data_IF_353241279712
#
_entry.id   IF_353241279712
#
_cell.length_a   1.000
_cell.length_b   1.000
_cell.length_c   1.000
_cell.angle_alpha   90.00
_cell.angle_beta   90.00
_cell.angle_gamma   90.00
#
_symmetry.space_group_name_H-M   'P 1'
#
loop_
_entity.id
_entity.type
_entity.pdbx_description
1 polymer ?
#
# COMPACT_ATOMS: atom_id res chain seq x y z
N UNK A 1 22.02 5.49 -7.33
CA UNK A 1 20.76 5.87 -8.02
C UNK A 1 20.21 4.03 -8.94
N UNK A 2 21.17 3.56 -9.71
CA UNK A 2 20.08 2.42 -10.00
C UNK A 2 20.51 1.13 -9.35
N UNK A 3 20.57 0.99 -8.18
CA UNK A 3 20.17 0.62 -7.30
C UNK A 3 19.20 0.73 -6.31
N UNK A 4 18.51 2.32 -5.54
CA UNK A 4 17.18 1.90 -6.07
C UNK A 4 16.54 2.04 -6.97
N UNK A 5 16.97 2.04 -8.11
CA UNK A 5 15.81 1.93 -9.05
C UNK A 5 15.39 0.32 -9.25
N UNK A 6 16.27 -0.57 -8.78
CA UNK A 6 16.12 -1.80 -8.92
C UNK A 6 15.51 -2.32 -7.83
N UNK A 7 16.10 -2.05 -6.37
CA UNK A 7 15.07 -2.30 -5.41
C UNK A 7 14.07 -1.82 -5.36
N UNK A 8 13.19 -0.53 -5.78
CA UNK A 8 12.17 -0.10 -5.76
C UNK A 8 11.11 -1.49 -6.75
N UNK A 9 11.78 -1.63 -8.19
CA UNK A 9 11.00 -2.36 -9.07
C UNK A 9 11.20 -3.93 -8.25
N UNK A 10 12.15 -4.53 -7.58
CA UNK A 10 11.64 -5.30 -6.99
C UNK A 10 10.60 -5.64 -5.74
N UNK A 11 10.64 -4.56 -4.94
CA UNK A 11 9.98 -4.25 -3.95
C UNK A 11 8.10 -4.00 -4.88
N UNK A 12 8.26 -3.85 -5.52
CA UNK A 12 6.76 -4.11 -6.26
C UNK A 12 6.68 -5.20 -7.44
N UNK A 13 7.59 -5.71 -7.62
CA UNK A 13 7.54 -7.04 -8.38
C UNK A 13 6.93 -8.30 -6.58
N UNK A 14 7.39 -8.29 -5.16
CA UNK A 14 7.18 -8.87 -4.28
C UNK A 14 5.71 -8.65 -3.80
N UNK A 15 5.09 -6.90 -3.51
CA UNK A 15 4.11 -6.97 -3.49
C UNK A 15 3.28 -7.30 -4.59
N UNK A 16 3.34 -7.21 -5.86
CA UNK A 16 2.64 -8.37 -7.11
C UNK A 16 2.60 -9.71 -6.61
N UNK A 17 3.69 -10.49 -5.91
CA UNK A 17 3.68 -11.55 -5.73
C UNK A 17 2.77 -12.13 -4.67
N UNK A 18 2.88 -11.12 -3.61
CA UNK A 18 1.94 -11.62 -2.26
C UNK A 18 0.01 -10.47 -2.50
N UNK A 19 0.19 -10.47 -3.67
CA UNK A 19 -1.28 -9.81 -4.06
C UNK A 19 -1.50 -11.40 -4.83
N UNK A 20 -1.30 -11.99 -5.15
CA UNK A 20 -1.15 -13.69 -5.84
C UNK A 20 -1.19 -14.56 -4.46
N UNK A 21 -0.63 -14.56 -3.51
CA UNK A 21 -0.09 -15.40 -2.51
C UNK A 21 -1.49 -15.89 -1.67
N UNK A 22 -2.52 -15.03 -1.60
CA UNK A 22 -3.72 -15.39 -0.65
C UNK A 22 -4.14 -16.73 -1.34
N UNK A 23 -3.91 -17.24 -2.31
CA UNK A 23 -4.64 -18.04 -3.51
C UNK A 23 -3.79 -19.24 -2.84
N UNK A 24 -2.59 -19.35 -3.22
CA UNK A 24 -1.56 -20.41 -2.55
C UNK A 24 -1.99 -20.89 -1.06
N UNK A 25 -3.03 -19.94 -0.16
CA UNK A 25 -3.04 -20.51 0.90
C UNK A 25 -4.71 -20.62 1.44
N UNK A 26 -5.37 -21.01 0.19
CA UNK A 26 -7.00 -21.69 0.70
C UNK A 26 -6.61 -22.86 0.94
N UNK A 27 -7.44 -23.14 2.07
CA UNK A 27 -9.01 -23.00 2.14
C UNK A 27 -8.97 -21.50 3.65
N UNK A 28 -7.82 -20.91 3.92
CA UNK A 28 -7.63 -20.70 4.70
C UNK A 28 -8.90 -18.90 4.82
N UNK A 29 -9.42 -18.91 5.57
CA UNK A 29 -10.39 -17.49 5.70
C UNK A 29 -9.19 -16.06 5.45
N UNK A 30 -9.94 -15.29 4.70
CA UNK A 30 -9.15 -14.13 4.38
C UNK A 30 -8.33 -13.37 5.63
N UNK A 31 -9.21 -13.35 7.06
CA UNK A 31 -9.05 -13.00 8.16
C UNK A 31 -7.51 -13.71 8.90
N UNK A 32 -7.53 -15.05 8.67
CA UNK A 32 -6.76 -15.79 9.08
C UNK A 32 -5.08 -15.72 7.97
N UNK A 33 -5.23 -15.41 6.77
CA UNK A 33 -4.50 -15.14 5.78
C UNK A 33 -3.41 -13.67 6.27
N UNK A 34 -4.47 -13.10 6.42
CA UNK A 34 -4.23 -11.76 6.97
C UNK A 34 -2.77 -11.39 8.00
N UNK A 35 -4.03 -12.19 9.47
CA UNK A 35 -3.04 -12.32 10.39
C UNK A 35 -1.65 -13.10 10.60
N UNK A 36 -1.50 -14.41 9.76
CA UNK A 36 -0.88 -15.15 9.78
C UNK A 36 0.60 -14.13 8.74
N UNK A 37 0.10 -13.37 7.81
CA UNK A 37 0.84 -12.20 7.25
C UNK A 37 1.60 -11.24 7.96
N UNK A 38 0.79 -10.59 9.22
CA UNK A 38 1.36 -10.07 9.97
C UNK A 38 2.21 -10.80 11.04
N UNK A 39 1.49 -11.41 11.75
CA UNK A 39 2.23 -12.43 13.05
C UNK A 39 3.24 -12.86 12.43
N UNK A 40 3.85 -13.22 11.35
CA UNK A 40 4.90 -13.76 10.66
C UNK A 40 5.96 -12.48 10.06
N UNK A 41 5.72 -11.56 9.58
CA UNK A 41 6.39 -10.23 9.05
C UNK A 41 6.65 -9.35 10.54
N UNK A 42 6.15 -9.08 11.47
CA UNK A 42 6.30 -8.27 12.58
C UNK A 42 7.25 -9.09 13.09
N UNK A 43 8.28 -9.78 13.52
CA UNK A 43 9.71 -9.98 14.10
C UNK A 43 10.28 -9.20 12.88
N UNK A 44 10.37 -9.04 11.15
CA UNK A 44 11.12 -8.44 10.94
C UNK A 44 11.14 -6.66 10.80
N UNK A 45 10.45 -6.77 11.15
CA UNK A 45 9.75 -4.99 10.83
C UNK A 45 10.70 -4.30 12.64
N UNK A 46 10.37 -5.44 13.49
CA UNK A 46 11.20 -5.52 14.70
C UNK A 46 13.11 -5.22 14.52
N UNK A 47 13.26 -6.20 13.63
CA UNK A 47 14.61 -6.29 13.18
C UNK A 47 15.26 -4.93 12.28
N UNK A 48 14.14 -4.48 11.16
CA UNK A 48 14.47 -3.42 10.95
C UNK A 48 14.08 -1.99 11.56
N UNK A 49 13.91 -1.50 12.62
CA UNK A 49 14.08 -0.58 13.61
C UNK A 49 14.98 -0.61 14.52
N UNK A 50 15.71 -1.73 14.66
CA UNK A 50 17.32 -2.12 15.16
C UNK A 50 18.40 -1.78 14.13
N UNK A 51 18.48 -2.59 13.10
CA UNK A 51 19.16 -1.86 11.58
C UNK A 51 19.18 -0.26 11.35
N UNK A 52 17.62 0.53 11.40
CA UNK A 52 17.95 1.57 11.10
C UNK A 52 17.98 2.52 12.30
N UNK A 53 18.29 1.95 13.62
CA UNK A 53 18.57 2.59 14.61
C UNK A 53 17.30 3.75 15.20
N UNK A 54 15.86 3.46 14.93
CA UNK A 54 14.80 3.87 15.15
C UNK A 54 14.16 3.96 17.00
N UNK A 55 14.79 2.93 17.19
CA UNK A 55 14.73 2.76 18.98
C UNK A 55 14.04 3.57 19.73
N UNK A 56 15.14 5.14 19.52
CA UNK A 56 14.72 6.34 19.60
C UNK A 56 13.76 7.19 19.89
N UNK A 57 13.22 6.85 18.53
CA UNK A 57 12.02 7.85 18.09
C UNK A 57 10.68 7.13 18.64
N UNK A 58 11.03 5.56 18.33
CA UNK A 58 10.20 5.00 19.63
C UNK A 58 9.29 4.95 20.80
N UNK A 59 10.84 5.18 21.58
CA UNK A 59 10.86 5.43 23.07
C UNK A 59 10.39 6.94 23.12
N UNK A 60 10.48 8.05 22.46
CA UNK A 60 9.87 9.30 22.20
C UNK A 60 8.75 9.35 21.74
N UNK A 61 8.15 8.56 21.01
CA UNK A 61 6.49 8.41 20.62
C UNK A 61 6.02 7.95 21.93
N UNK A 62 6.78 6.65 23.10
CA UNK A 62 5.86 6.22 23.57
C UNK A 62 5.64 7.48 24.45
N UNK A 63 7.18 8.31 25.19
CA UNK A 63 7.18 9.80 25.96
C UNK A 63 5.64 10.78 25.41
N UNK A 64 5.64 10.89 24.28
CA UNK A 64 4.67 11.60 23.81
C UNK A 64 2.82 11.09 24.06
N UNK A 65 3.05 9.92 24.09
CA UNK A 65 1.50 9.00 24.57
C UNK A 65 1.45 9.29 25.81
N UNK A 66 1.99 9.08 26.62
CA UNK A 66 1.75 9.46 27.95
C UNK A 66 1.87 11.21 28.13
N UNK A 67 2.13 12.12 27.99
CA UNK A 67 1.87 12.96 27.78
C UNK A 67 0.46 13.70 27.05
N UNK A 68 0.09 13.27 26.18
CA UNK A 68 -0.98 13.25 25.23
C UNK A 68 -1.71 12.10 24.59
N UNK A 69 -2.27 11.33 25.55
CA UNK A 69 -3.43 10.61 25.07
C UNK A 69 -4.41 10.16 23.95
N UNK A 70 -4.61 11.53 23.36
CA UNK A 70 -4.77 11.18 21.97
C UNK A 70 -4.22 11.28 20.82
N UNK A 71 -2.68 11.00 21.07
CA UNK A 71 -1.73 10.46 20.13
C UNK A 71 -2.14 8.60 19.48
N UNK A 72 -2.45 8.15 21.17
CA UNK A 72 -2.92 7.17 20.95
C UNK A 72 -3.98 6.63 20.24
N UNK A 73 -5.20 7.39 20.56
CA UNK A 73 -6.53 7.33 19.32
C UNK A 73 -6.38 7.28 18.46
N UNK A 74 -5.19 8.47 17.46
CA UNK A 74 -4.51 8.84 16.40
C UNK A 74 -3.85 7.35 15.63
N UNK A 75 -3.53 6.76 16.31
CA UNK A 75 -2.49 5.28 16.21
C UNK A 75 -3.41 4.39 16.31
N UNK A 76 -4.21 4.06 17.14
CA UNK A 76 -5.13 2.99 16.58
C UNK A 76 -6.22 3.22 15.51
N UNK A 77 -6.64 4.56 15.06
CA UNK A 77 -7.46 4.77 13.69
C UNK A 77 -6.52 4.48 12.45
N UNK A 78 -5.25 5.08 12.77
CA UNK A 78 -4.28 5.21 11.46
C UNK A 78 -4.02 3.28 11.34
N UNK A 79 -3.87 2.72 12.66
CA UNK A 79 -3.69 1.37 12.47
C UNK A 79 -5.12 0.78 11.97
N UNK A 80 -6.14 0.85 11.99
CA UNK A 80 -7.79 0.47 11.31
C UNK A 80 -7.93 1.10 9.82
N UNK A 81 -7.22 1.96 9.71
CA UNK A 81 -7.26 2.22 8.42
C UNK A 81 -6.32 1.49 7.72
N UNK A 82 -5.31 1.22 7.84
CA UNK A 82 -4.08 0.76 7.61
C UNK A 82 -4.89 -1.13 7.27
N UNK A 83 -5.17 -1.85 8.57
CA UNK A 83 -5.75 -3.06 8.42
C UNK A 83 -7.11 -3.07 7.57
N UNK A 84 -7.63 -2.54 7.39
CA UNK A 84 -8.56 -2.22 6.13
C UNK A 84 -8.00 -2.67 4.64
N UNK A 85 -7.08 -1.58 4.35
CA UNK A 85 -6.49 -1.68 3.40
C UNK A 85 -5.95 -2.82 2.84
N UNK A 86 -5.10 -3.83 4.08
CA UNK A 86 -4.50 -4.55 4.45
C UNK A 86 -5.50 -6.03 3.54
N UNK A 87 -6.44 -6.27 4.57
CA UNK A 87 -7.40 -6.67 3.83
C UNK A 87 -8.05 -6.81 2.86
N UNK A 88 -8.58 -5.28 2.19
CA UNK A 88 -8.77 -5.34 0.80
C UNK A 88 -7.79 -6.16 -0.14
N UNK A 89 -6.72 -5.81 0.08
CA UNK A 89 -5.44 -6.29 -0.60
C UNK A 89 -5.37 -7.75 -1.00
N UNK A 90 -5.71 -8.81 0.35
CA UNK A 90 -5.93 -9.75 0.33
C UNK A 90 -7.19 -10.41 0.04
N UNK A 91 -8.34 -10.10 -0.13
CA UNK A 91 -9.64 -10.28 0.05
C UNK A 91 -10.11 -10.04 -1.57
N UNK A 92 -9.48 -9.07 -2.21
CA UNK A 92 -10.04 -9.31 -3.69
C UNK A 92 -9.75 -10.13 -4.66
N UNK A 93 -8.22 -10.29 -4.55
CA UNK A 93 -8.21 -11.84 -5.28
C UNK A 93 -8.71 -13.14 -5.79
N UNK A 94 -8.95 -12.92 -3.97
CA UNK A 94 -9.64 -14.18 -3.44
C UNK A 94 -11.10 -13.94 -4.24
N UNK A 95 -11.94 -12.86 -4.23
CA UNK A 95 -13.09 -12.66 -4.67
C UNK A 95 -13.22 -12.34 -5.93
N UNK A 96 -12.36 -12.19 -6.81
CA UNK A 96 -12.70 -12.02 -8.26
C UNK A 96 -12.93 -10.44 -8.22
N UNK A 97 -12.50 -9.55 -7.20
CA UNK A 97 -12.04 -8.21 -7.64
C UNK A 97 -10.82 -7.30 -7.38
N UNK A 98 -10.01 -8.22 -8.25
CA UNK A 98 -8.69 -7.75 -8.25
C UNK A 98 -8.16 -6.85 -9.15
N UNK A 99 -9.34 -7.03 -10.05
CA UNK A 99 -8.68 -5.75 -11.15
C UNK A 99 -9.84 -4.45 -10.74
N UNK A 100 -10.28 -4.41 -9.86
CA UNK A 100 -11.74 -3.09 -9.02
C UNK A 100 -10.33 -2.90 -7.79
N UNK A 101 -9.66 -3.56 -7.37
CA UNK A 101 -8.47 -2.93 -6.09
C UNK A 101 -7.06 -2.70 -6.81
N UNK A 102 -6.38 -3.09 -7.77
CA UNK A 102 -5.88 -2.33 -8.52
C UNK A 102 -5.95 -1.34 -9.18
N UNK A 103 -7.21 -0.99 -10.04
CA UNK A 103 -7.36 0.43 -10.15
C UNK A 103 -7.68 1.54 -8.71
N UNK A 104 -7.79 1.05 -7.65
CA UNK A 104 -7.97 2.16 -6.69
C UNK A 104 -6.59 2.21 -6.49
N UNK A 105 -5.28 1.24 -6.29
CA UNK A 105 -3.97 1.79 -6.23
C UNK A 105 -3.86 2.28 -7.20
N UNK A 106 -4.02 2.90 -8.62
CA UNK A 106 -3.91 3.32 -9.82
C UNK A 106 -4.67 5.11 -9.60
N UNK A 107 -5.32 5.20 -8.56
CA UNK A 107 -6.06 6.51 -8.47
C UNK A 107 -5.84 7.11 -7.09
N UNK A 108 -4.70 6.45 -6.37
CA UNK A 108 -4.03 6.20 -5.25
C UNK A 108 -3.17 7.82 -5.22
N UNK A 109 -2.37 7.78 -6.31
CA UNK A 109 -1.40 9.17 -6.70
C UNK A 109 -2.08 10.52 -6.82
N UNK A 110 -3.40 10.00 -7.50
CA UNK A 110 -4.20 10.84 -7.89
C UNK A 110 -5.01 11.58 -6.94
N UNK A 111 -5.67 10.60 -5.65
CA UNK A 111 -6.22 11.29 -4.65
C UNK A 111 -5.53 11.45 -3.78
N UNK A 112 -3.97 11.24 -3.60
CA UNK A 112 -2.98 12.31 -2.32
C UNK A 112 -2.39 13.69 -3.13
N UNK A 113 -2.96 14.06 -4.52
CA UNK A 113 -2.31 14.61 -5.06
C UNK A 113 -3.68 15.55 -4.12
N UNK A 114 -4.67 15.55 -4.84
CA UNK A 114 -6.23 16.20 -4.75
C UNK A 114 -5.98 16.25 -2.72
N UNK A 115 -5.78 15.31 -2.22
CA UNK A 115 -5.52 15.54 -0.90
C UNK A 115 -4.99 16.47 -0.51
N UNK A 116 -3.72 16.88 -1.08
CA UNK A 116 -2.22 17.71 -0.74
C UNK A 116 -2.80 19.23 -0.90
N UNK A 117 -3.75 18.94 -2.15
CA UNK A 117 -4.67 20.52 -2.39
C UNK A 117 -5.68 21.00 -1.27
N UNK A 118 -6.43 20.00 -0.91
CA UNK A 118 -7.55 20.10 -0.17
C UNK A 118 -6.97 20.94 1.44
N UNK A 119 -5.89 19.66 1.96
CA UNK A 119 -5.65 19.78 3.48
C UNK A 119 -4.43 20.76 3.85
N UNK A 120 -3.62 20.80 2.58
CA UNK A 120 -2.31 21.43 2.36
C UNK A 120 -2.27 22.54 1.95
N UNK A 121 -2.87 22.75 1.14
CA UNK A 121 -3.16 24.27 0.25
C UNK A 121 -2.05 24.13 -0.99
N UNK A 122 -1.35 23.13 -1.46
CA UNK A 122 -0.48 22.76 -2.13
C UNK A 122 -0.85 23.25 -3.63
N UNK A 123 0.03 24.10 -4.63
CA UNK A 123 -0.59 24.13 -5.52
C UNK A 123 -0.53 23.05 -6.53
N UNK A 124 -1.58 22.72 -7.13
CA UNK A 124 -1.41 21.95 -8.36
C UNK A 124 -0.97 22.33 -9.70
N UNK A 125 0.05 21.64 -10.10
CA UNK A 125 0.63 22.05 -11.40
C UNK A 125 -0.43 21.97 -12.61
N UNK A 126 0.15 22.72 -13.80
CA UNK A 126 -0.49 22.13 -14.98
C UNK A 126 -0.95 20.62 -15.40
N UNK A 127 0.03 19.99 -15.43
CA UNK A 127 0.20 18.29 -15.34
C UNK A 127 -0.83 17.61 -14.48
N UNK A 128 -0.44 18.12 -13.28
CA UNK A 128 -1.47 17.37 -12.29
C UNK A 128 -2.89 17.61 -12.75
N UNK A 129 -3.15 18.95 -12.77
CA UNK A 129 -4.62 19.47 -13.38
C UNK A 129 -5.24 18.93 -14.02
N UNK A 130 -4.48 18.21 -15.36
CA UNK A 130 -4.85 17.57 -16.72
C UNK A 130 -5.19 16.09 -16.25
N UNK A 131 -4.02 15.46 -15.23
CA UNK A 131 -4.14 14.08 -14.95
C UNK A 131 -5.61 13.78 -13.81
N UNK A 132 -6.51 14.65 -13.11
CA UNK A 132 -7.14 14.98 -12.17
C UNK A 132 -8.69 15.23 -13.13
N UNK A 133 -8.32 15.97 -13.85
CA UNK A 133 -9.64 15.97 -14.68
C UNK A 133 -9.66 14.54 -15.40
N UNK A 134 -8.61 14.03 -16.17
CA UNK A 134 -8.71 12.50 -16.75
C UNK A 134 -9.33 11.80 -15.68
N UNK A 135 -8.80 11.25 -14.68
CA UNK A 135 -9.38 10.39 -13.50
C UNK A 135 -11.09 10.39 -13.21
N UNK A 136 -11.56 12.12 -13.37
CA UNK A 136 -12.74 12.44 -13.12
C UNK A 136 -13.70 11.94 -14.36
N UNK A 137 -13.15 12.07 -15.61
CA UNK A 137 -13.83 11.70 -16.46
C UNK A 137 -13.74 9.41 -16.35
N UNK A 138 -12.76 9.34 -15.80
CA UNK A 138 -12.55 7.99 -16.45
C UNK A 138 -13.41 7.63 -15.08
N UNK A 139 -13.84 7.68 -14.35
CA UNK A 139 -14.55 8.00 -12.64
C UNK A 139 -16.00 8.09 -13.60
N UNK A 140 -16.39 9.23 -13.79
CA UNK A 140 -17.88 9.35 -14.64
C UNK A 140 -17.98 8.48 -15.13
N UNK A 141 -17.51 7.68 -16.46
CA UNK A 141 -17.34 7.06 -17.68
C UNK A 141 -18.10 5.64 -16.84
N UNK A 142 -17.07 5.15 -16.10
CA UNK A 142 -17.53 4.13 -15.30
C UNK A 142 -18.75 3.96 -14.45
N UNK A 143 -19.45 4.90 -13.88
CA UNK A 143 -20.57 5.32 -12.79
C UNK A 143 -21.41 5.10 -13.89
N UNK A 144 -21.42 5.92 -15.35
CA UNK A 144 -22.31 6.23 -16.11
C UNK A 144 -22.51 4.94 -16.79
N UNK A 145 -21.67 4.01 -17.01
CA UNK A 145 -21.66 2.74 -17.80
C UNK A 145 -22.34 1.56 -16.71
N UNK A 146 -21.44 0.93 -15.69
CA UNK A 146 -21.92 0.57 -14.77
C UNK A 146 -22.85 0.53 -13.51
N UNK A 147 -23.46 1.73 -13.24
CA UNK A 147 -24.36 2.39 -12.59
C UNK A 147 -24.01 2.21 -11.51
N UNK A 148 -22.40 2.09 -10.91
CA UNK A 148 -22.37 2.66 -9.50
C UNK A 148 -20.14 2.40 -10.02
N UNK A 149 -19.74 2.60 -8.86
CA UNK A 149 -18.36 3.08 -8.65
C UNK A 149 -18.03 1.60 -7.67
N UNK A 150 -17.50 0.94 -7.90
CA UNK A 150 -16.56 -0.21 -7.08
C UNK A 150 -16.40 -0.13 -5.62
N UNK A 151 -17.05 -0.33 -4.75
CA UNK A 151 -16.36 0.02 -3.51
C UNK A 151 -15.10 -0.23 -2.90
N UNK A 152 -14.49 -1.33 -3.37
CA UNK A 152 -13.34 -1.92 -3.72
C UNK A 152 -12.31 -0.29 -4.16
N UNK A 153 -12.31 -0.05 -4.97
CA UNK A 153 -11.85 0.74 -5.92
C UNK A 153 -11.82 2.79 -5.01
N UNK A 154 -13.23 2.46 -4.29
CA UNK A 154 -13.29 3.73 -3.85
C UNK A 154 -12.44 3.44 -1.91
N UNK A 155 -12.56 2.26 -1.35
CA UNK A 155 -11.85 2.11 -0.29
C UNK A 155 -10.29 2.51 -0.44
N UNK A 156 -9.55 1.63 -1.30
CA UNK A 156 -8.50 1.65 -1.59
C UNK A 156 -7.92 3.28 -2.49
N UNK A 157 -8.36 3.99 -3.08
CA UNK A 157 -8.39 5.19 -3.40
C UNK A 157 -8.48 6.18 -2.09
N UNK A 158 -9.15 6.47 -1.34
CA UNK A 158 -9.68 7.59 -0.49
C UNK A 158 -8.95 6.72 0.91
N UNK A 159 -8.88 5.42 1.20
CA UNK A 159 -8.35 5.07 2.67
C UNK A 159 -6.97 5.49 2.84
N UNK A 160 -5.92 5.27 1.47
CA UNK A 160 -4.48 5.49 2.06
C UNK A 160 -4.51 7.18 2.17
N UNK A 161 -5.07 7.95 1.22
CA UNK A 161 -5.02 9.24 1.69
C UNK A 161 -5.27 9.53 3.50
N UNK A 162 -6.50 9.14 3.32
CA UNK A 162 -7.00 9.30 5.11
C UNK A 162 -5.99 8.67 5.90
N UNK A 163 -5.26 7.62 5.99
CA UNK A 163 -4.19 7.05 6.66
C UNK A 163 -2.99 8.11 6.51
N UNK A 164 -2.68 8.50 5.47
CA UNK A 164 -1.29 9.46 5.19
C UNK A 164 -1.21 10.78 5.88
N UNK A 165 -2.81 11.01 5.65
CA UNK A 165 -3.42 12.44 6.50
C UNK A 165 -3.30 12.41 8.05
N UNK A 166 -3.77 11.23 8.37
CA UNK A 166 -3.75 11.30 10.21
C UNK A 166 -2.36 11.19 10.35
N UNK A 167 -1.41 10.24 10.08
CA UNK A 167 0.16 9.96 9.95
C UNK A 167 0.31 11.30 10.36
N UNK A 168 0.27 12.24 9.13
CA UNK A 168 1.35 13.72 9.23
C UNK A 168 1.05 14.42 10.20
N UNK A 169 -0.84 14.56 10.58
CA UNK A 169 -0.95 15.33 11.61
C UNK A 169 -0.34 14.94 13.13
N UNK A 170 0.05 13.48 13.39
CA UNK A 170 0.39 13.15 14.18
C UNK A 170 1.92 13.17 14.25
N UNK A 171 2.80 13.45 13.42
CA UNK A 171 3.88 13.67 12.97
C UNK A 171 4.56 12.11 13.46
N UNK A 172 4.26 11.20 12.77
CA UNK A 172 4.89 10.07 13.09
C UNK A 172 5.05 9.31 11.64
N UNK A 173 5.85 9.37 11.50
CA UNK A 173 6.63 8.89 10.17
C UNK A 173 7.42 7.69 9.48
N UNK A 174 7.55 7.42 8.90
CA UNK A 174 8.39 6.31 8.06
C UNK A 174 8.20 4.85 8.97
N UNK A 175 9.76 4.30 9.47
CA UNK A 175 9.86 2.89 9.85
C UNK A 175 9.06 3.28 11.14
N UNK A 176 9.86 4.40 12.19
CA UNK A 176 8.59 4.36 13.40
C UNK A 176 7.46 3.74 13.64
N UNK A 177 6.29 4.51 12.38
CA UNK A 177 5.43 4.65 11.81
C UNK A 177 4.16 3.29 11.69
N UNK A 178 5.22 2.69 10.70
CA UNK A 178 4.94 1.48 10.13
C UNK A 178 5.13 0.38 11.69
N UNK A 179 6.18 0.41 12.31
CA UNK A 179 6.26 -0.34 13.79
C UNK A 179 4.92 0.08 14.70
N UNK A 180 4.42 1.24 14.49
CA UNK A 180 3.10 1.53 15.35
C UNK A 180 2.45 0.52 14.65
N UNK A 181 1.63 0.64 13.71
CA UNK A 181 0.79 0.01 12.96
C UNK A 181 1.01 -1.34 13.08
N UNK A 182 1.64 -1.75 12.53
CA UNK A 182 1.93 -3.10 13.05
C UNK A 182 2.09 -3.86 14.14
N UNK A 183 2.34 -3.14 15.28
CA UNK A 183 2.41 -3.82 16.38
C UNK A 183 1.00 -3.48 17.12
N UNK A 184 0.06 -2.24 16.89
CA UNK A 184 -1.80 -2.09 17.13
C UNK A 184 -1.87 -3.50 16.18
N UNK A 185 -2.11 -4.18 14.96
CA UNK A 185 -2.35 -4.84 14.39
C UNK A 185 -1.82 -6.26 14.82
N UNK A 186 -0.60 -6.29 15.15
CA UNK A 186 -0.34 -7.76 15.66
C UNK A 186 -0.59 -7.73 16.91
N UNK A 187 -1.11 -7.34 17.96
CA UNK A 187 -2.23 -7.38 19.20
C UNK A 187 -3.26 -7.76 18.58
N UNK A 188 -3.87 -7.35 17.87
CA UNK A 188 -5.29 -7.90 17.06
C UNK A 188 -5.52 -9.00 16.77
N UNK A 189 -3.99 -9.36 16.08
CA UNK A 189 -4.21 -10.23 14.97
C UNK A 189 -3.68 -12.02 16.27
N UNK A 190 -3.27 -11.54 17.71
CA UNK A 190 -2.82 -12.40 18.35
C UNK A 190 -4.45 -12.88 19.49
N UNK A 191 -4.86 -11.17 20.00
CA UNK A 191 -6.24 -11.35 20.41
C UNK A 191 -7.53 -12.75 19.34
N UNK A 192 -7.54 -11.73 17.67
CA UNK A 192 -8.27 -12.90 17.16
C UNK A 192 -8.17 -14.57 16.89
N UNK A 193 -6.61 -14.89 17.16
CA UNK A 193 -6.60 -16.14 17.10
C UNK A 193 -6.98 -16.84 18.31
N UNK A 194 -6.34 -16.19 19.42
CA UNK A 194 -6.38 -16.50 20.63
C UNK A 194 -8.46 -16.77 21.35
N UNK A 195 -8.80 -15.75 20.36
CA UNK A 195 -10.67 -16.22 21.07
C UNK A 195 -11.40 -17.02 20.34
N UNK A 196 -10.55 -16.97 18.88
CA UNK A 196 -11.26 -18.02 17.77
C UNK A 196 -10.91 -19.53 17.49
N UNK A 197 -9.55 -19.22 17.93
CA UNK A 197 -9.09 -20.91 17.58
C UNK A 197 -8.82 -21.53 18.98
N UNK A 198 -8.70 -23.44 18.75
CA UNK A 198 -7.72 -23.97 20.17
C UNK A 198 -6.51 -23.70 19.40
N UNK A 199 -5.59 -23.67 20.19
CA UNK A 199 -4.22 -24.55 20.08
C UNK A 199 -3.62 -25.08 19.12
N UNK A 200 -4.62 -26.17 19.30
CA UNK A 200 -4.40 -27.06 18.20
C UNK A 200 -4.68 -27.36 16.78
N UNK A 201 -5.69 -26.40 16.70
CA UNK A 201 -5.61 -25.78 14.97
C UNK A 201 -5.00 -24.73 14.96
N UNK A 202 -3.96 -24.14 15.45
CA UNK A 202 -3.01 -22.86 15.06
C UNK A 202 -1.63 -23.66 15.10
N UNK A 203 -1.40 -25.01 15.63
CA UNK A 203 -0.46 -25.81 15.34
C UNK A 203 -0.91 -26.75 13.93
N UNK A 204 -1.97 -27.00 13.80
CA UNK A 204 -2.74 -27.76 12.81
C UNK A 204 -2.19 -26.97 10.96
N UNK A 205 -2.73 -25.73 11.51
CA UNK A 205 -2.45 -24.72 10.21
C UNK A 205 -1.01 -24.69 9.82
N UNK A 206 -0.18 -24.48 10.94
CA UNK A 206 0.77 -24.40 11.12
C UNK A 206 1.96 -25.47 10.03
N UNK A 207 1.22 -26.56 10.60
CA UNK A 207 2.14 -27.64 9.96
C UNK A 207 1.30 -27.93 8.54
N UNK A 208 0.40 -28.21 7.76
CA UNK A 208 -0.11 -27.60 7.08
C UNK A 208 -0.02 -26.80 5.91
N UNK A 209 0.40 -25.83 6.40
CA UNK A 209 1.03 -24.45 5.17
C UNK A 209 2.54 -24.18 5.75
N UNK A 210 3.81 -25.43 6.14
CA UNK A 210 4.78 -24.97 6.94
C UNK A 210 5.56 -24.36 6.43
N UNK A 211 5.52 -24.34 5.08
CA UNK A 211 6.33 -23.46 4.23
C UNK A 211 5.81 -22.33 3.88
N UNK A 212 4.11 -22.23 3.28
CA UNK A 212 3.59 -20.84 2.70
C UNK A 212 3.61 -20.36 3.85
N UNK A 213 3.12 -19.96 5.04
CA UNK A 213 3.40 -19.18 6.28
C UNK A 213 4.42 -18.45 6.74
N UNK A 214 5.34 -19.15 6.74
CA UNK A 214 6.26 -18.71 6.87
C UNK A 214 7.37 -17.14 5.48
N UNK A 215 6.90 -18.27 4.30
CA UNK A 215 7.15 -17.45 3.25
C UNK A 215 6.62 -16.10 3.05
N UNK A 216 5.41 -16.03 3.34
CA UNK A 216 4.40 -15.06 3.49
C UNK A 216 4.85 -14.13 4.71
N UNK A 217 5.38 -14.32 5.14
CA UNK A 217 6.44 -13.28 6.45
C UNK A 217 7.15 -13.05 5.85
N UNK A 218 8.38 -13.69 5.39
CA UNK A 218 9.72 -13.41 4.91
C UNK A 218 9.43 -12.65 3.31
N UNK A 219 8.60 -12.81 2.67
CA UNK A 219 8.35 -11.79 1.19
C UNK A 219 7.79 -10.51 1.57
N UNK A 220 7.03 -10.40 2.51
CA UNK A 220 6.86 -9.02 3.08
C UNK A 220 7.37 -8.60 4.01
N UNK A 221 8.52 -9.05 4.50
CA UNK A 221 9.41 -8.39 4.94
C UNK A 221 10.77 -7.83 4.29
N UNK A 222 11.27 -9.06 3.03
CA UNK A 222 12.09 -8.45 2.11
C UNK A 222 11.70 -7.28 1.57
N UNK A 223 10.20 -7.65 0.61
CA UNK A 223 9.10 -6.19 -0.17
C UNK A 223 9.23 -4.88 0.80
N UNK A 224 9.34 -4.95 1.86
CA UNK A 224 9.26 -3.94 2.97
C UNK A 224 10.67 -3.23 2.73
N UNK A 225 11.60 -4.06 3.31
CA UNK A 225 13.33 -3.77 3.82
C UNK A 225 13.71 -3.08 2.25
N UNK A 226 13.79 -3.68 1.45
CA UNK A 226 13.52 -3.20 -0.61
C UNK A 226 12.65 -1.47 -0.65
N UNK A 227 11.71 -1.68 -0.38
CA UNK A 227 11.16 -0.32 -0.23
C UNK A 227 11.70 0.82 0.51
N UNK A 228 11.79 0.30 1.81
CA UNK A 228 12.22 1.56 2.38
C UNK A 228 13.86 1.77 2.26
N UNK A 229 14.69 0.67 1.68
CA UNK A 229 16.26 1.28 0.99
C UNK A 229 16.02 1.83 0.09
N UNK A 230 15.12 1.77 -1.09
CA UNK A 230 14.95 2.15 -2.26
C UNK A 230 14.36 3.99 -2.18
N UNK A 231 13.80 3.92 -1.36
CA UNK A 231 13.16 5.42 -0.78
C UNK A 231 14.03 6.22 0.09
N UNK A 232 15.44 5.59 -0.12
CA UNK A 232 16.43 6.34 0.80
C UNK A 232 17.67 6.53 -0.49
N UNK A 233 17.36 5.61 -1.06
CA UNK A 233 18.49 5.75 -2.16
C UNK A 233 17.93 6.86 -3.15
N UNK A 234 16.52 6.70 -3.61
CA UNK A 234 16.41 7.66 -4.89
C UNK A 234 15.50 9.29 -4.10
N UNK A 235 15.56 10.16 -5.18
CA UNK A 235 14.64 10.99 -5.26
C UNK A 235 13.74 11.00 -5.02
N UNK A 236 12.56 11.47 -3.54
CA UNK A 236 11.32 10.94 -3.82
C UNK A 236 10.52 10.84 -4.66
N UNK A 237 10.78 12.55 -6.05
CA UNK A 237 9.73 11.95 -7.23
C UNK A 237 9.90 10.90 -7.98
N UNK A 238 11.36 10.17 -8.02
CA UNK A 238 12.13 9.11 -8.47
C UNK A 238 11.20 7.72 -8.14
N UNK A 239 10.99 7.87 -7.16
CA UNK A 239 10.62 7.22 -6.08
C UNK A 239 8.59 7.19 -6.66
N UNK A 240 8.43 8.17 -6.14
CA UNK A 240 6.89 8.19 -6.27
C UNK A 240 7.15 7.43 -8.06
N UNK A 241 7.59 8.02 -8.85
CA UNK A 241 7.44 7.54 -10.20
C UNK A 241 7.31 5.87 -10.32
N UNK A 242 8.21 4.94 -9.37
CA UNK A 242 8.43 4.04 -9.51
C UNK A 242 7.06 3.14 -8.63
N UNK A 243 6.78 3.88 -8.20
CA UNK A 243 5.47 3.56 -7.31
C UNK A 243 4.40 3.15 -8.17
N UNK A 244 3.97 3.49 -9.32
CA UNK A 244 3.25 2.83 -10.55
C UNK A 244 3.45 1.78 -10.86
N UNK A 245 4.66 0.88 -10.70
CA UNK A 245 5.26 -0.08 -11.11
C UNK A 245 4.44 -1.34 -10.31
N UNK A 246 3.72 -0.97 -9.14
CA UNK A 246 2.90 -1.93 -8.22
C UNK A 246 1.77 -2.35 -9.02
N UNK A 247 0.87 -1.24 -9.03
CA UNK A 247 -0.30 -1.51 -9.49
C UNK A 247 -0.68 -2.06 -10.91
N UNK A 248 0.43 -1.33 -11.71
CA UNK A 248 0.46 -2.03 -13.03
C UNK A 248 0.84 -4.14 -12.76
N UNK A 249 1.89 -4.29 -12.24
CA UNK A 249 2.11 -5.76 -11.68
C UNK A 249 0.40 -6.27 -11.03
N UNK A 250 -0.41 -5.62 -10.29
CA UNK A 250 -1.28 -6.04 -10.18
C UNK A 250 -2.53 -6.19 -10.93
N UNK A 251 -2.33 -4.98 -11.58
CA UNK A 251 -3.07 -5.42 -13.24
C UNK A 251 -3.24 -6.42 -13.84
N UNK A 252 -1.82 -6.78 -14.13
CA UNK A 252 -1.09 -8.17 -14.89
C UNK A 252 -1.85 -9.48 -13.87
N UNK A 253 -1.50 -9.27 -12.91
CA UNK A 253 -1.77 -10.32 -11.99
C UNK A 253 -3.46 -10.70 -12.30
N UNK A 254 -3.90 -9.88 -11.44
CA UNK A 254 -6.00 -10.25 -11.24
C UNK A 254 -6.13 -10.52 -13.37
N UNK A 255 -5.68 -10.26 -14.64
CA UNK A 255 -5.86 -10.69 -16.07
C UNK A 255 -4.78 -11.60 -15.77
N UNK A 256 -3.99 -12.22 -15.87
CA UNK A 256 -3.10 -13.32 -16.06
C UNK A 256 -3.11 -14.53 -15.18
N UNK A 257 -3.36 -14.57 -14.36
CA UNK A 257 -3.30 -15.30 -13.06
C UNK A 257 -4.29 -15.55 -12.30
N UNK A 258 -5.20 -14.13 -12.21
CA UNK A 258 -6.86 -15.04 -11.56
C UNK A 258 -7.72 -14.63 -12.94
N UNK A 259 -7.44 -15.01 -13.77
CA UNK A 259 -8.35 -15.14 -14.82
C UNK A 259 -9.47 -14.05 -15.25
N UNK A 260 -9.01 -13.00 -14.45
CA UNK A 260 -10.40 -11.50 -14.24
C UNK A 260 -10.55 -10.65 -15.41
N UNK A 261 -11.32 -11.25 -16.04
CA UNK A 261 -11.56 -10.11 -17.65
C UNK A 261 -12.09 -8.62 -17.67
N UNK A 262 -11.23 -7.97 -18.24
CA UNK A 262 -11.81 -6.41 -18.27
C UNK A 262 -13.23 -6.49 -19.38
N UNK A 263 -14.23 -6.39 -19.00
CA UNK A 263 -15.44 -6.21 -19.93
C UNK A 263 -15.36 -5.28 -20.88
N UNK A 264 -16.31 -5.23 -21.74
CA UNK A 264 -15.38 -4.02 -22.78
C UNK A 264 -16.10 -2.87 -22.58
N UNK A 265 -17.25 -2.58 -21.25
CA UNK A 265 -17.85 -1.35 -20.33
C UNK A 265 -16.47 -0.33 -19.49
N UNK A 266 -15.43 -1.29 -19.20
CA UNK A 266 -14.54 -0.73 -18.59
C UNK A 266 -13.32 -0.57 -19.33
N UNK A 267 -13.39 -0.67 -20.74
CA UNK A 267 -11.79 -0.52 -21.19
C UNK A 267 -11.71 1.52 -21.29
N UNK A 268 -12.96 1.69 -21.61
CA UNK A 268 -13.02 3.14 -21.67
C UNK A 268 -12.71 3.71 -20.44
N UNK A 269 -12.93 3.64 -19.35
CA UNK A 269 -13.11 4.44 -17.90
C UNK A 269 -11.85 4.10 -17.46
N UNK A 270 -11.46 3.19 -17.72
CA UNK A 270 -9.67 2.70 -17.32
C UNK A 270 -8.77 3.05 -18.09
N UNK A 271 -9.11 3.05 -19.94
CA UNK A 271 -8.13 4.12 -20.21
C UNK A 271 -7.94 5.62 -19.88
N UNK A 272 -9.07 6.03 -19.66
CA UNK A 272 -8.93 7.93 -19.20
C UNK A 272 -7.63 7.68 -17.61
N UNK A 273 -8.08 6.52 -16.28
CA UNK A 273 -7.30 6.56 -15.88
C UNK A 273 -5.54 6.02 -16.10
N UNK A 274 -5.42 5.12 -16.96
CA UNK A 274 -4.58 4.56 -17.37
C UNK A 274 -3.34 6.09 -18.11
N UNK A 275 -4.49 6.55 -18.64
CA UNK A 275 -3.69 7.60 -19.68
C UNK A 275 -3.60 8.99 -18.20
N UNK A 276 -4.08 8.90 -17.47
CA UNK A 276 -4.54 10.14 -16.09
C UNK A 276 -2.99 9.96 -15.34
N UNK A 277 -2.66 8.77 -15.19
CA UNK A 277 -1.57 7.80 -14.51
C UNK A 277 -0.17 8.02 -15.04
N UNK A 278 -0.17 7.56 -16.65
CA UNK A 278 1.06 8.18 -17.85
C UNK A 278 1.52 9.84 -17.99
N UNK A 279 0.26 10.54 -17.39
CA UNK A 279 0.17 12.28 -17.38
C UNK A 279 1.00 12.62 -15.97
N UNK A 280 0.68 12.01 -14.76
CA UNK A 280 1.62 12.03 -13.14
C UNK A 280 2.85 11.47 -13.92
N UNK A 281 2.93 10.05 -14.06
CA UNK A 281 4.20 9.62 -14.37
C UNK A 281 5.13 10.56 -15.49
N UNK A 282 4.19 11.23 -16.71
CA UNK A 282 5.02 12.21 -17.14
C UNK A 282 5.86 13.32 -16.16
N UNK A 283 5.14 14.36 -15.71
CA UNK A 283 5.52 15.26 -14.77
C UNK A 283 6.69 14.70 -13.79
N UNK A 284 6.56 13.60 -12.99
CA UNK A 284 7.41 13.37 -12.01
C UNK A 284 8.95 13.11 -12.98
N UNK A 285 8.87 12.28 -14.13
CA UNK A 285 10.08 12.13 -15.09
C UNK A 285 10.89 13.47 -15.06
N UNK A 286 10.30 14.76 -15.59
CA UNK A 286 10.05 16.38 -16.36
C UNK A 286 11.17 16.84 -14.18
N UNK A 287 9.92 16.59 -13.84
CA UNK A 287 10.94 16.99 -12.12
C UNK A 287 12.32 16.21 -11.98
N UNK A 288 12.00 14.97 -12.06
CA UNK A 288 13.30 14.39 -11.66
C UNK A 288 14.99 14.62 -12.92
N UNK A 289 14.24 14.73 -14.06
CA UNK A 289 15.21 15.24 -14.88
C UNK A 289 15.90 16.79 -14.64
N UNK A 290 14.97 18.14 -14.58
CA UNK A 290 15.07 19.05 -13.60
C UNK A 290 15.87 18.87 -12.93
N UNK A 291 15.74 18.86 -11.97
CA UNK A 291 16.20 18.05 -10.70
C UNK A 291 17.95 17.64 -10.61
N UNK A 292 18.46 16.50 -11.58
CA UNK A 292 19.65 16.19 -12.33
C UNK A 292 20.29 17.37 -12.63
N UNK A 293 19.71 18.00 -13.73
CA UNK A 293 20.36 19.09 -14.71
C UNK A 293 21.11 20.45 -13.45
N UNK A 294 20.01 20.30 -13.03
CA UNK A 294 20.37 21.29 -11.56
C UNK A 294 21.76 21.44 -10.66
N UNK A 295 22.04 19.91 -10.38
CA UNK A 295 22.86 19.17 -9.74
C UNK A 295 24.56 19.25 -10.68
N UNK A 296 23.80 19.17 -11.89
CA UNK A 296 24.94 18.96 -12.89
C UNK A 296 25.88 20.51 -13.36
N UNK A 297 25.35 21.32 -13.22
CA UNK A 297 25.49 22.83 -13.18
C UNK A 297 26.29 23.42 -12.37
N UNK A 298 25.81 22.56 -10.55
CA UNK A 298 26.86 23.53 -9.78
C UNK A 298 27.64 22.46 -9.83
#
# INVERSE_FOLDING_TARGET
MIKGVVLSILASCLFGLLYYYPVLLQPLPVVDIFCWRLLTSFPAIVVLVFIEHQWSAIRDLFKRIREQPMILVGLIFSSLLLTIQMLIFIWAPLNGHGLSASLGYFLLPLTMVISGQIFYKEKLSFLQKIAVCLAAIGVAVEIYTTGAFSWETAVVALGYPIYFITRRKLQIEGICGTFSDFFFIFIGCVIYFAFNYPFSQIVSDITHFHIFIPMLGIITAIAFAMYFLARRLLPLGLFGLLGYVEPVLLTLISVLFLHESISAQHIISYSFIWLSVCVLALEGTIFVLRAIKRKRIR
#
